data_IF_435295268775
#
_entry.id   IF_435295268775
#
_cell.length_a   1.000
_cell.length_b   1.000
_cell.length_c   1.000
_cell.angle_alpha   90.00
_cell.angle_beta   90.00
_cell.angle_gamma   90.00
#
_symmetry.space_group_name_H-M   'P 1'
#
loop_
_entity.id
_entity.type
_entity.pdbx_description
1 polymer ?
#
# COMPACT_ATOMS: atom_id res chain seq x y z
N UNK A 1 4.77 13.30 11.42
CA UNK A 1 3.56 13.34 12.40
C UNK A 1 4.69 12.73 13.76
N UNK A 2 3.92 12.70 14.96
CA UNK A 2 4.30 12.09 16.13
C UNK A 2 4.42 10.30 16.52
N UNK A 3 3.30 9.95 15.73
CA UNK A 3 2.90 8.65 15.50
C UNK A 3 1.81 8.58 14.34
N UNK A 4 2.30 7.55 13.55
CA UNK A 4 1.33 6.73 12.92
C UNK A 4 0.24 5.48 13.66
N UNK A 5 -0.95 5.53 13.20
CA UNK A 5 -1.96 4.77 13.84
C UNK A 5 -2.05 3.68 12.44
N UNK A 6 -1.71 2.06 12.42
CA UNK A 6 -1.84 0.92 11.51
C UNK A 6 -3.00 0.47 11.46
N UNK A 7 -3.74 0.45 11.15
CA UNK A 7 -4.87 -0.75 10.55
C UNK A 7 -5.02 -1.65 10.19
N UNK A 8 -4.48 -3.06 10.29
CA UNK A 8 -4.44 -4.13 9.42
C UNK A 8 -5.74 -5.09 9.19
N UNK A 9 -6.52 -5.16 8.23
CA UNK A 9 -7.41 -5.66 8.63
C UNK A 9 -7.69 -7.71 8.33
N UNK A 10 -8.40 -8.31 9.17
CA UNK A 10 -8.17 -9.39 9.39
C UNK A 10 -8.52 -10.18 7.75
N UNK A 11 -8.45 -11.55 7.17
CA UNK A 11 -8.81 -12.33 6.22
C UNK A 11 -10.05 -11.96 5.37
N UNK A 12 -11.03 -12.37 6.20
CA UNK A 12 -12.27 -12.18 6.34
C UNK A 12 -13.37 -10.90 6.30
N UNK A 13 -12.61 -10.11 6.43
CA UNK A 13 -12.80 -8.61 6.57
C UNK A 13 -12.91 -7.69 5.19
N UNK A 14 -13.92 -7.83 4.33
CA UNK A 14 -14.49 -6.76 3.03
C UNK A 14 -14.23 -5.85 3.48
N UNK A 15 -13.57 -5.30 2.71
CA UNK A 15 -13.97 -3.50 2.45
C UNK A 15 -13.47 -3.41 1.00
N UNK A 16 -14.82 -2.00 1.05
CA UNK A 16 -15.51 -1.70 -0.51
C UNK A 16 -14.42 -0.45 -0.42
N UNK A 17 -13.97 -1.02 -2.28
CA UNK A 17 -13.06 -0.22 -3.25
C UNK A 17 -11.52 -1.10 -2.59
N UNK A 18 -11.37 -1.92 -1.84
CA UNK A 18 -9.74 -2.48 -1.47
C UNK A 18 -9.16 -3.23 -2.76
N UNK A 19 -10.11 -3.36 -3.79
CA UNK A 19 -9.10 -3.96 -4.93
C UNK A 19 -9.12 -2.91 -6.21
N UNK A 20 -9.35 -1.63 -5.18
CA UNK A 20 -8.62 -0.29 -6.48
C UNK A 20 -7.29 0.01 -5.55
N UNK A 21 -6.88 0.04 -4.74
CA UNK A 21 -6.00 0.65 -3.58
C UNK A 21 -5.15 -0.40 -2.83
N UNK A 22 -5.74 -1.62 -2.43
CA UNK A 22 -5.03 -2.46 -1.72
C UNK A 22 -4.93 -1.80 0.30
N UNK A 23 -4.99 -0.55 0.41
CA UNK A 23 -4.49 0.28 1.23
C UNK A 23 -5.09 1.54 0.91
N UNK A 24 -4.77 2.43 2.30
CA UNK A 24 -4.70 3.87 1.88
C UNK A 24 -4.20 4.35 3.41
N UNK A 25 -3.97 5.76 3.49
CA UNK A 25 -2.98 6.98 4.46
C UNK A 25 -4.06 8.10 4.76
N UNK A 26 -3.89 8.62 5.76
CA UNK A 26 -4.66 10.20 5.70
C UNK A 26 -3.84 10.16 7.10
N UNK A 27 -5.36 11.39 7.51
CA UNK A 27 -5.35 12.31 8.78
C UNK A 27 -6.57 12.20 9.47
N UNK A 28 -6.84 11.88 10.28
CA UNK A 28 -8.05 12.16 11.26
C UNK A 28 -8.33 13.16 12.57
N UNK A 29 -9.33 13.71 12.83
CA UNK A 29 -9.49 14.39 14.14
C UNK A 29 -8.72 15.56 14.03
N UNK A 30 -9.05 16.85 14.91
CA UNK A 30 -8.77 17.66 15.36
C UNK A 30 -7.08 17.93 15.01
N UNK A 31 -6.89 17.02 15.88
CA UNK A 31 -5.33 16.98 16.11
C UNK A 31 -4.30 16.67 14.87
N UNK A 32 -5.30 16.11 13.25
CA UNK A 32 -4.79 15.52 12.42
C UNK A 32 -3.64 14.52 13.05
N UNK A 33 -4.31 12.89 13.46
CA UNK A 33 -3.66 11.47 13.98
C UNK A 33 -3.69 11.16 12.53
N UNK A 34 -2.42 10.62 12.02
CA UNK A 34 -2.18 10.05 11.28
C UNK A 34 -2.10 8.66 11.27
N UNK A 35 -3.10 8.30 10.53
CA UNK A 35 -2.88 6.44 10.07
C UNK A 35 -2.85 5.47 8.79
N UNK A 36 -2.99 4.75 8.69
CA UNK A 36 -2.09 3.97 7.57
C UNK A 36 -3.17 2.73 7.99
N UNK A 37 -4.39 1.78 6.88
CA UNK A 37 -5.02 1.12 6.55
C UNK A 37 -4.35 0.05 5.51
N UNK A 38 -4.37 -0.96 5.79
CA UNK A 38 -3.99 -2.01 4.84
C UNK A 38 -5.04 -3.26 5.04
N UNK A 39 -5.60 -3.73 3.70
CA UNK A 39 -6.41 -4.77 3.91
C UNK A 39 -5.47 -6.27 3.59
N UNK A 40 -5.96 -7.17 4.35
CA UNK A 40 -5.36 -8.55 3.52
C UNK A 40 -5.33 -9.23 2.10
N UNK A 41 -4.24 -9.25 1.90
CA UNK A 41 -3.93 -9.81 0.06
C UNK A 41 -4.52 -10.93 -0.05
N UNK A 42 -4.69 -11.73 0.77
CA UNK A 42 -5.19 -13.24 0.43
C UNK A 42 -6.14 -13.26 -0.73
N UNK A 43 -7.71 -12.84 -0.22
CA UNK A 43 -8.59 -13.12 -0.49
C UNK A 43 -9.18 -11.98 -1.40
N UNK A 44 -9.29 -11.18 -0.99
CA UNK A 44 -9.92 -10.34 -2.14
C UNK A 44 -8.48 -9.67 -3.28
N UNK A 45 -8.58 -9.57 -4.19
CA UNK A 45 -7.59 -9.25 -5.56
C UNK A 45 -6.32 -9.43 -4.96
N UNK A 46 -5.80 -10.80 -4.58
CA UNK A 46 -4.61 -11.41 -4.94
C UNK A 46 -3.85 -10.84 -6.02
N UNK A 47 -4.20 -10.99 -7.50
CA UNK A 47 -3.82 -10.42 -8.01
C UNK A 47 -3.17 -9.02 -8.43
N UNK A 48 -3.62 -7.89 -7.71
CA UNK A 48 -3.11 -6.78 -7.43
C UNK A 48 -2.37 -6.30 -5.91
N UNK A 49 -3.09 -7.15 -5.02
CA UNK A 49 -2.52 -6.52 -3.69
C UNK A 49 -1.33 -7.67 -3.01
N UNK A 50 -1.00 -9.04 -3.72
CA UNK A 50 0.09 -9.40 -3.47
C UNK A 50 0.89 -9.66 -4.36
N UNK A 51 1.10 -8.66 -5.68
CA UNK A 51 2.37 -9.04 -6.53
C UNK A 51 3.09 -8.46 -5.80
N UNK A 52 4.31 -9.11 -6.12
CA UNK A 52 4.74 -10.44 -6.73
C UNK A 52 4.37 -11.15 -6.84
N UNK A 53 3.91 -11.74 -5.46
CA UNK A 53 3.85 -13.41 -4.70
C UNK A 53 2.31 -14.05 -5.24
N UNK A 54 1.54 -13.20 -6.26
CA UNK A 54 0.71 -13.92 -6.83
C UNK A 54 0.57 -13.51 -8.00
N UNK A 55 -0.10 -14.08 -9.17
CA UNK A 55 -0.17 -14.18 -10.52
C UNK A 55 -0.92 -12.60 -10.52
N UNK A 56 -0.61 -11.80 -11.27
CA UNK A 56 -0.84 -10.59 -11.90
C UNK A 56 -2.33 -10.61 -12.73
N UNK A 57 -3.25 -9.49 -12.52
CA UNK A 57 -4.41 -9.36 -13.33
C UNK A 57 -4.31 -9.11 -14.87
N UNK A 58 -3.49 -8.13 -14.71
CA UNK A 58 -3.29 -7.56 -16.15
C UNK A 58 -1.19 -7.09 -15.82
N UNK A 59 -1.04 -7.62 -17.27
CA UNK A 59 0.61 -7.50 -17.07
C UNK A 59 1.37 -8.42 -17.46
N UNK A 60 2.81 -8.55 -17.26
CA UNK A 60 3.66 -9.59 -17.01
C UNK A 60 2.95 -11.22 -16.94
N UNK A 61 2.83 -12.24 -17.95
CA UNK A 61 2.28 -13.29 -16.94
C UNK A 61 3.02 -14.75 -16.43
N UNK A 62 4.31 -13.72 -16.14
CA UNK A 62 5.75 -14.54 -15.88
C UNK A 62 5.06 -15.34 -14.07
N UNK A 63 5.77 -16.55 -13.88
CA UNK A 63 5.39 -17.31 -12.78
C UNK A 63 5.30 -16.28 -11.51
N UNK A 64 5.07 -16.52 -10.49
CA UNK A 64 4.70 -15.62 -9.30
C UNK A 64 6.30 -16.01 -8.36
N UNK A 65 6.59 -14.71 -7.65
CA UNK A 65 7.76 -15.78 -7.23
C UNK A 65 7.35 -15.48 -6.07
N UNK A 66 8.12 -16.62 -4.89
CA UNK A 66 8.06 -17.54 -3.80
C UNK A 66 7.89 -16.29 -2.71
N UNK A 67 6.49 -16.03 -2.05
CA UNK A 67 6.45 -15.14 -0.95
C UNK A 67 7.45 -15.22 0.54
N UNK A 68 8.47 -14.79 0.97
CA UNK A 68 9.70 -15.08 1.75
C UNK A 68 8.89 -15.58 3.05
N UNK A 69 7.75 -15.09 3.30
CA UNK A 69 6.77 -15.75 4.92
C UNK A 69 6.48 -16.75 4.29
N UNK A 70 6.29 -17.28 3.39
CA UNK A 70 5.90 -18.55 2.60
C UNK A 70 3.69 -18.20 2.91
N UNK A 71 3.31 -17.03 3.40
CA UNK A 71 2.25 -16.46 3.24
C UNK A 71 1.69 -15.19 1.89
N UNK A 72 1.68 -15.81 0.94
CA UNK A 72 1.42 -14.54 -0.04
C UNK A 72 0.59 -12.99 0.21
N UNK A 73 -0.68 -13.64 1.19
CA UNK A 73 -1.10 -12.72 1.71
C UNK A 73 -0.70 -11.49 2.44
N UNK A 74 0.41 -12.17 3.68
CA UNK A 74 1.10 -11.63 4.92
C UNK A 74 2.03 -10.41 3.59
N UNK A 75 2.68 -11.24 3.12
CA UNK A 75 3.76 -11.12 2.24
C UNK A 75 3.17 -9.42 1.54
N UNK A 76 2.49 -9.84 0.86
CA UNK A 76 1.21 -8.50 0.45
C UNK A 76 0.94 -7.53 0.72
N UNK A 77 0.70 -8.03 2.36
CA UNK A 77 0.16 -6.83 3.31
C UNK A 77 1.53 -5.69 3.67
N UNK A 78 2.30 -6.56 3.69
CA UNK A 78 3.86 -6.04 4.17
C UNK A 78 4.51 -5.02 3.31
N UNK A 79 4.24 -5.44 1.63
CA UNK A 79 4.40 -4.73 0.54
C UNK A 79 3.26 -3.09 0.67
N UNK A 80 1.92 -3.55 0.84
CA UNK A 80 1.05 -2.24 0.73
C UNK A 80 1.19 -1.26 1.80
N UNK A 81 1.81 -2.18 2.94
CA UNK A 81 2.41 -1.26 3.85
C UNK A 81 3.78 -0.57 3.80
N UNK A 82 4.17 -1.06 3.56
CA UNK A 82 5.95 -0.13 3.19
C UNK A 82 5.18 1.18 1.91
N UNK A 83 4.95 0.77 1.06
CA UNK A 83 4.47 1.69 0.30
C UNK A 83 3.58 3.07 0.93
N UNK A 84 2.62 2.63 1.64
CA UNK A 84 2.00 3.61 2.68
C UNK A 84 2.26 4.19 3.40
N UNK A 85 3.25 3.31 4.26
CA UNK A 85 4.25 4.29 4.89
C UNK A 85 5.27 5.02 4.88
N UNK A 86 5.51 4.68 3.67
CA UNK A 86 6.58 6.02 2.78
C UNK A 86 5.75 7.08 2.26
N UNK A 87 4.76 7.08 1.99
CA UNK A 87 3.63 7.74 1.51
C UNK A 87 3.30 9.45 2.84
N UNK A 88 2.70 8.12 4.00
CA UNK A 88 2.55 8.88 5.03
C UNK A 88 3.58 9.21 6.18
N UNK A 89 5.09 9.14 5.55
CA UNK A 89 5.87 9.85 6.04
C UNK A 89 6.47 11.05 5.81
N UNK A 90 6.30 11.18 3.76
CA UNK A 90 6.50 12.38 3.29
C UNK A 90 5.08 13.25 3.09
N UNK A 91 4.19 12.75 3.24
CA UNK A 91 2.90 13.33 2.87
C UNK A 91 1.69 13.11 4.08
N UNK A 92 1.69 13.27 5.19
CA UNK A 92 1.32 12.46 6.35
C UNK A 92 -0.52 13.55 6.41
N UNK A 93 0.13 14.53 5.52
CA UNK A 93 -1.46 15.48 5.68
C UNK A 93 -2.41 15.93 4.26
N UNK A 94 -1.48 15.66 2.99
CA UNK A 94 -2.16 15.48 2.17
C UNK A 94 -1.54 17.39 1.29
N UNK A 95 -0.46 17.74 2.14
CA UNK A 95 0.37 19.21 2.14
C UNK A 95 1.77 18.60 2.01
N UNK A 96 2.93 17.42 1.70
CA UNK A 96 4.02 17.24 1.30
C UNK A 96 4.01 16.90 0.51
N UNK A 97 5.08 15.64 0.32
CA UNK A 97 5.46 15.79 -0.96
C UNK A 97 4.84 14.62 -1.44
N UNK A 98 4.24 14.98 -3.16
CA UNK A 98 3.60 14.51 -4.37
C UNK A 98 3.56 15.14 -5.24
N UNK A 99 3.31 14.27 -6.53
CA UNK A 99 3.33 14.60 -7.93
C UNK A 99 1.60 14.82 -8.25
N UNK A 100 1.27 16.13 -8.89
CA UNK A 100 0.02 16.20 -9.45
C UNK A 100 -1.08 16.34 -8.37
N UNK A 101 -2.55 16.19 -8.75
CA UNK A 101 -3.73 16.93 -8.01
C UNK A 101 -3.62 16.13 -6.18
N UNK A 102 -3.89 17.16 -5.46
CA UNK A 102 -3.83 16.99 -3.79
C UNK A 102 -4.97 15.35 -3.84
N UNK A 103 -6.17 15.43 -4.32
CA UNK A 103 -7.34 14.72 -4.48
C UNK A 103 -6.35 12.89 -5.20
N UNK A 104 -5.51 13.72 -5.94
CA UNK A 104 -5.10 12.23 -6.99
C UNK A 104 -3.68 12.28 -6.89
N UNK A 105 -2.83 12.34 -5.82
CA UNK A 105 -1.38 12.25 -5.38
C UNK A 105 -0.62 11.06 -5.88
N UNK A 106 0.46 11.04 -7.07
CA UNK A 106 1.43 10.27 -7.25
C UNK A 106 2.56 10.73 -6.19
N UNK A 107 2.60 9.56 -5.03
CA UNK A 107 3.52 10.11 -3.97
C UNK A 107 4.83 8.71 -4.34
N UNK A 108 5.79 8.97 -3.16
CA UNK A 108 6.98 8.45 -3.17
C UNK A 108 7.32 7.12 -4.03
N UNK A 109 6.23 6.34 -3.32
CA UNK A 109 6.43 4.69 -3.74
C UNK A 109 6.00 4.36 -5.35
N UNK A 110 5.05 5.18 -5.52
CA UNK A 110 4.32 4.69 -6.81
C UNK A 110 4.45 5.77 -7.87
N UNK A 111 5.36 6.71 -7.60
CA UNK A 111 5.98 7.74 -8.75
C UNK A 111 7.32 7.00 -9.24
N UNK A 112 7.69 6.22 -8.53
CA UNK A 112 9.06 5.57 -8.57
C UNK A 112 9.06 4.04 -8.65
N UNK A 113 7.86 3.42 -8.73
CA UNK A 113 7.55 1.87 -8.30
C UNK A 113 8.84 0.95 -8.59
N UNK A 114 9.06 0.21 -7.95
CA UNK A 114 10.08 -0.74 -8.21
C UNK A 114 11.84 -0.22 -8.07
N UNK A 115 11.68 1.07 -7.37
CA UNK A 115 13.16 1.90 -7.66
C UNK A 115 13.15 2.68 -5.81
N UNK A 116 14.13 1.97 -5.66
CA UNK A 116 14.21 2.20 -4.05
C UNK A 116 15.75 2.74 -3.74
N UNK A 117 16.03 3.71 -4.10
CA UNK A 117 17.10 4.04 -3.90
C UNK A 117 18.29 4.97 -4.36
N UNK A 118 19.31 5.63 -4.58
CA UNK A 118 20.40 6.54 -5.28
C UNK A 118 20.80 5.78 -6.69
N UNK A 119 20.03 6.08 -7.38
CA UNK A 119 20.72 5.59 -8.96
C UNK A 119 19.87 4.32 -9.39
N UNK A 120 18.58 4.25 -9.28
CA UNK A 120 17.10 3.70 -9.82
C UNK A 120 17.23 4.45 -10.92
#
# INVERSE_FOLDING_TARGET
PGSINVVLTAQDVAVEGFCMRCGSHGSVGRTRAAYIWVGNSAKQCPGQCAWPFHQPMYGPQTPPLVAPNGDVGVDGMVINLATLLAGTVTNPFSNGYFQGPADAPLEAVSACTGMFGSGA
#
